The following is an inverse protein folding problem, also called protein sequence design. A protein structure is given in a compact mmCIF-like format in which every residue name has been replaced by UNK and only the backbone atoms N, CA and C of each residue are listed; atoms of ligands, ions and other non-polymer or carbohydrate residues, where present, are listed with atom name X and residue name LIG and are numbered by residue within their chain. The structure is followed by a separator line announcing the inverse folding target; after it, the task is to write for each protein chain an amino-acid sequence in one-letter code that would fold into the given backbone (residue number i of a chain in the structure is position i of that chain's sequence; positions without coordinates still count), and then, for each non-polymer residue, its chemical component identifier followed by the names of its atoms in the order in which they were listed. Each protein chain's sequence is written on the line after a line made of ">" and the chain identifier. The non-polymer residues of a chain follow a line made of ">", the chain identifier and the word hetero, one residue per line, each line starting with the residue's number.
data_IF_406187739667
#
_entry.id   IF_406187739667
#
_cell.length_a   1.000
_cell.length_b   1.000
_cell.length_c   1.000
_cell.angle_alpha   90.00
_cell.angle_beta   90.00
_cell.angle_gamma   90.00
#
_symmetry.space_group_name_H-M   'P 1'
#
loop_
_entity.id
_entity.type
_entity.pdbx_description
1 polymer ?
#
# COMPACT_ATOMS: atom_id res chain seq x y z
N UNK A 1 7.06 10.15 -12.34
CA UNK A 1 7.34 9.08 -11.30
C UNK A 1 6.50 9.35 -9.56
N UNK A 2 5.60 8.78 -9.31
CA UNK A 2 5.39 8.42 -8.11
C UNK A 2 6.15 8.60 -6.96
N UNK A 3 6.30 9.23 -5.66
CA UNK A 3 6.89 9.33 -5.12
C UNK A 3 7.44 7.90 -4.27
N UNK A 4 6.62 6.72 -4.10
CA UNK A 4 6.63 5.50 -3.88
C UNK A 4 7.50 4.43 -5.05
N UNK A 5 7.45 4.89 -5.88
CA UNK A 5 8.32 4.60 -7.04
C UNK A 5 9.27 4.98 -6.93
N UNK A 6 9.27 6.13 -7.25
CA UNK A 6 11.15 6.22 -6.66
C UNK A 6 11.74 5.92 -5.30
N UNK A 7 11.12 5.91 -4.69
CA UNK A 7 11.56 5.01 -3.23
C UNK A 7 12.46 3.65 -3.63
N UNK A 8 11.38 2.96 -4.03
CA UNK A 8 11.56 1.62 -4.62
C UNK A 8 12.44 1.62 -5.46
N UNK A 9 12.44 2.25 -6.35
CA UNK A 9 13.98 2.35 -7.19
C UNK A 9 15.20 2.78 -6.61
N UNK A 10 15.39 3.38 -5.42
CA UNK A 10 16.68 3.56 -4.77
C UNK A 10 16.72 2.62 -3.56
N UNK A 11 15.87 1.61 -3.24
CA UNK A 11 15.89 1.12 -1.96
C UNK A 11 17.15 0.10 -2.19
N UNK A 12 17.79 -0.06 -1.55
CA UNK A 12 19.12 -1.17 -1.08
C UNK A 12 18.75 -2.66 -1.42
N UNK A 13 17.24 -2.91 -0.67
CA UNK A 13 16.64 -4.55 -0.68
C UNK A 13 16.25 -4.79 -2.18
N UNK A 14 16.45 -3.49 -3.33
CA UNK A 14 15.88 -3.77 -4.70
C UNK A 14 16.38 -5.24 -5.11
N UNK A 15 17.76 -5.60 -4.89
CA UNK A 15 18.72 -6.69 -5.49
C UNK A 15 17.92 -7.73 -4.39
N UNK A 16 17.62 -8.01 -3.56
CA UNK A 16 16.72 -9.37 -3.09
C UNK A 16 15.45 -9.50 -3.56
N UNK A 17 15.84 -11.51 -4.08
CA UNK A 17 14.46 -11.63 -4.65
C UNK A 17 12.76 -10.99 -4.24
N UNK A 18 12.42 -11.28 -5.15
CA UNK A 18 11.36 -10.29 -5.25
C UNK A 18 9.86 -11.37 -4.37
N UNK A 19 10.25 -12.85 -4.80
CA UNK A 19 9.04 -14.08 -4.36
C UNK A 19 9.70 -13.75 -2.94
N UNK A 20 10.31 -13.47 -2.49
CA UNK A 20 10.78 -13.73 -0.89
C UNK A 20 10.71 -12.69 -0.22
N UNK A 21 10.60 -11.49 -0.93
CA UNK A 21 9.60 -10.13 -0.17
C UNK A 21 8.75 -10.17 0.08
N UNK A 22 7.34 -11.15 -1.39
CA UNK A 22 6.45 -11.31 -1.02
C UNK A 22 5.82 -12.15 -0.48
N UNK A 23 6.19 -12.71 -0.34
CA UNK A 23 6.13 -14.24 0.88
C UNK A 23 6.02 -13.90 1.99
N UNK A 24 7.26 -12.80 2.65
CA UNK A 24 7.51 -12.55 4.03
C UNK A 24 6.20 -11.32 4.31
N UNK A 25 5.86 -10.43 3.68
CA UNK A 25 5.01 -9.24 3.69
C UNK A 25 3.24 -9.87 3.36
N UNK A 26 3.76 -10.97 2.72
CA UNK A 26 1.99 -11.92 2.82
C UNK A 26 1.66 -12.58 4.13
N UNK A 27 2.71 -13.51 4.42
CA UNK A 27 2.68 -14.31 5.56
C UNK A 27 3.25 -13.78 7.20
N UNK A 28 3.77 -12.39 6.92
CA UNK A 28 3.24 -11.82 8.05
C UNK A 28 2.14 -11.05 8.37
N UNK A 29 1.61 -10.36 7.42
CA UNK A 29 0.40 -9.83 7.10
C UNK A 29 -0.50 -10.59 7.86
N UNK A 30 -0.84 -11.92 7.15
CA UNK A 30 -2.06 -13.01 7.22
C UNK A 30 -1.55 -13.33 8.96
N UNK A 31 -0.39 -13.49 9.59
CA UNK A 31 -0.18 -13.90 10.92
C UNK A 31 -0.50 -12.76 11.82
N UNK A 32 -0.33 -11.00 11.44
CA UNK A 32 -0.52 -10.19 11.80
C UNK A 32 -2.14 -10.11 12.38
N UNK A 33 -3.08 -10.16 11.24
CA UNK A 33 -4.47 -10.24 11.71
C UNK A 33 -5.14 -11.53 12.40
N UNK A 34 -4.40 -12.40 12.38
CA UNK A 34 -4.73 -13.28 12.68
C UNK A 34 -4.55 -13.38 14.43
N UNK A 35 -3.74 -13.21 14.48
CA UNK A 35 -3.12 -13.48 15.90
C UNK A 35 -3.84 -12.55 16.82
N UNK A 36 -4.47 -11.53 16.56
CA UNK A 36 -5.77 -10.61 17.10
C UNK A 36 -4.68 -10.06 18.74
N UNK A 37 -3.46 -9.54 18.21
CA UNK A 37 -2.98 -9.23 19.69
C UNK A 37 -2.07 -8.44 19.71
N UNK A 38 -1.59 -7.28 20.66
CA UNK A 38 -1.44 -5.81 20.23
C UNK A 38 0.12 -6.20 20.17
N UNK A 39 0.50 -7.24 21.44
CA UNK A 39 2.22 -7.38 20.95
C UNK A 39 2.94 -8.34 19.62
N UNK A 40 1.69 -9.05 19.03
CA UNK A 40 2.74 -9.60 17.99
C UNK A 40 2.47 -8.30 16.76
N UNK A 41 1.36 -7.36 16.93
CA UNK A 41 1.69 -5.85 16.00
C UNK A 41 2.82 -5.34 16.13
N UNK A 42 2.81 -5.14 17.78
CA UNK A 42 3.97 -3.86 17.96
C UNK A 42 5.27 -4.46 17.38
N UNK A 43 5.61 -5.84 17.91
CA UNK A 43 6.98 -6.54 17.02
C UNK A 43 6.68 -6.25 15.54
N UNK A 44 6.05 -6.43 14.93
CA UNK A 44 5.89 -7.00 13.15
C UNK A 44 6.00 -5.67 12.59
N UNK A 45 5.41 -4.10 13.56
CA UNK A 45 6.05 -2.71 13.42
C UNK A 45 7.51 -2.39 12.97
N UNK A 46 7.57 -2.95 14.33
CA UNK A 46 9.26 -2.45 14.74
C UNK A 46 10.00 -3.20 13.81
N UNK A 47 9.94 -4.68 13.47
CA UNK A 47 10.43 -5.48 12.19
C UNK A 47 10.79 -4.29 10.97
N UNK A 48 9.29 -4.69 10.70
CA UNK A 48 9.36 -3.43 9.24
C UNK A 48 9.96 -1.97 9.55
N UNK A 49 9.75 -1.50 10.17
CA UNK A 49 10.41 -0.09 10.49
C UNK A 49 12.10 -0.49 10.52
N UNK A 50 12.54 -1.15 10.98
CA UNK A 50 13.77 -1.68 10.95
C UNK A 50 14.19 -1.90 9.69
N UNK A 51 13.08 -3.07 9.10
CA UNK A 51 14.07 -3.35 7.52
C UNK A 51 13.98 -2.60 6.27
N UNK A 52 12.84 -1.73 6.92
CA UNK A 52 12.31 -0.86 5.34
C UNK A 52 12.98 0.77 5.84
N UNK A 53 13.74 0.81 6.42
CA UNK A 53 14.79 1.61 7.30
C UNK A 53 15.53 1.43 6.94
N UNK A 54 16.32 0.58 8.10
CA UNK A 54 17.66 0.21 7.93
C UNK A 54 18.49 -0.52 6.92
N UNK A 55 17.78 -1.66 6.60
CA UNK A 55 18.27 -2.35 5.39
C UNK A 55 17.77 -1.60 3.94
N UNK A 56 16.55 -1.10 3.87
CA UNK A 56 16.09 -0.53 2.92
C UNK A 56 17.01 1.14 2.55
N UNK A 57 17.14 1.47 3.04
CA UNK A 57 17.85 3.13 3.11
C UNK A 57 17.17 4.01 3.01
N UNK A 58 15.39 4.05 3.23
CA UNK A 58 14.94 4.74 3.50
C UNK A 58 14.76 5.79 4.00
N UNK A 59 14.74 7.15 3.97
CA UNK A 59 15.23 7.97 5.09
C UNK A 59 13.66 7.71 6.04
N UNK A 60 14.14 7.83 7.55
CA UNK A 60 12.95 7.74 8.44
C UNK A 60 11.95 8.72 8.08
N UNK A 61 12.15 9.92 8.04
CA UNK A 61 10.90 11.17 7.84
C UNK A 61 10.61 10.93 6.64
N UNK A 62 10.38 10.17 5.58
CA UNK A 62 9.80 9.80 4.60
C UNK A 62 9.07 8.96 5.15
N UNK A 63 9.62 8.29 5.51
CA UNK A 63 8.85 6.59 5.92
C UNK A 63 7.42 7.35 6.99
N UNK A 64 8.19 7.91 8.02
CA UNK A 64 6.97 8.62 9.21
C UNK A 64 6.10 9.41 8.72
N UNK A 65 5.91 10.08 7.27
CA UNK A 65 5.31 11.17 6.63
C UNK A 65 4.22 10.08 6.04
N UNK A 66 4.79 8.96 5.66
CA UNK A 66 4.06 8.17 4.96
C UNK A 66 2.77 7.67 6.03
N UNK A 67 3.30 7.30 7.16
CA UNK A 67 2.68 6.18 7.56
C UNK A 67 1.70 7.31 8.66
N UNK A 68 1.98 9.20 8.15
CA UNK A 68 1.12 9.76 9.10
C UNK A 68 -0.68 9.81 8.64
N UNK A 69 -0.52 9.80 7.10
CA UNK A 69 -2.02 9.54 6.84
C UNK A 69 -2.59 8.50 7.52
N UNK A 70 -2.29 6.84 7.19
CA UNK A 70 -2.81 6.16 7.65
C UNK A 70 -3.36 6.07 9.22
N UNK A 71 -2.71 6.34 9.71
CA UNK A 71 -2.80 6.59 11.60
C UNK A 71 -3.76 7.74 11.80
N UNK A 72 -3.36 8.78 11.05
CA UNK A 72 -4.47 9.74 11.20
C UNK A 72 -5.90 9.39 11.10
N UNK A 73 -6.30 8.45 9.77
CA UNK A 73 -7.07 7.92 9.77
C UNK A 73 -7.97 6.87 10.60
N UNK A 74 -7.24 6.08 11.17
CA UNK A 74 -7.66 5.23 12.03
C UNK A 74 -7.74 5.47 13.27
N UNK A 75 -6.48 6.88 14.18
CA UNK A 75 -6.92 7.13 15.18
C UNK A 75 -8.20 7.77 15.23
N UNK A 76 -8.84 8.71 14.11
CA UNK A 76 -10.27 8.81 14.09
C UNK A 76 -11.21 8.29 13.64
N UNK A 77 -11.12 6.74 13.04
CA UNK A 77 -11.92 5.91 12.97
C UNK A 77 -12.25 5.03 14.63
N UNK A 78 -10.82 5.15 15.25
CA UNK A 78 -11.39 3.79 16.44
C UNK A 78 -11.71 4.99 17.43
N UNK A 79 -11.29 6.39 17.70
CA UNK A 79 -12.06 7.50 18.75
C UNK A 79 -13.51 7.27 18.82
N UNK A 80 -14.16 6.71 17.21
CA UNK A 80 -15.83 6.57 17.14
C UNK A 80 -16.40 5.17 18.18
N UNK A 81 -15.06 4.56 18.28
CA UNK A 81 -15.35 3.11 19.04
C UNK A 81 -15.17 3.35 20.46
N UNK A 82 -14.04 3.90 20.97
CA UNK A 82 -13.68 4.55 22.28
C UNK A 82 -14.51 5.31 22.68
N UNK A 83 -15.76 6.32 22.18
CA UNK A 83 -16.65 6.78 22.21
C UNK A 83 -18.13 6.38 22.41
N UNK A 84 -18.60 5.75 23.03
CA UNK A 84 -20.04 5.48 23.55
C UNK A 84 -21.25 6.41 23.82
N UNK A 85 -22.38 6.42 22.98
CA UNK A 85 -23.25 7.57 23.68
C UNK A 85 -24.26 6.14 24.07
N UNK A 86 -24.70 6.24 25.68
CA UNK A 86 -25.53 5.62 26.24
C UNK A 86 -26.18 6.28 27.47
N UNK A 87 -27.40 6.06 28.01
CA UNK A 87 -28.23 6.35 29.34
C UNK A 87 -27.61 5.51 30.34
N UNK A 88 -26.59 4.66 30.11
CA UNK A 88 -26.02 4.18 31.31
C UNK A 88 -24.52 4.67 31.65
N UNK A 89 -23.78 5.26 33.08
CA UNK A 89 -22.47 5.68 32.86
C UNK A 89 -21.66 3.83 32.59
N UNK A 90 -20.69 4.70 31.62
CA UNK A 90 -19.64 3.18 31.83
C UNK A 90 -18.69 3.64 32.73
N UNK A 91 -17.61 2.44 32.80
CA UNK A 91 -16.13 2.54 33.74
C UNK A 91 -15.32 3.48 33.54
N UNK A 92 -14.93 3.69 32.25
CA UNK A 92 -13.71 4.59 31.63
C UNK A 92 -13.61 6.25 32.13
N UNK A 93 -14.50 7.05 31.26
CA UNK A 93 -15.17 8.23 31.86
C UNK A 93 -16.80 7.96 31.18
N UNK A 94 -17.30 9.53 32.03
CA UNK A 94 -18.86 9.32 31.47
C UNK A 94 -18.71 11.28 31.83
N UNK A 95 -19.41 11.87 30.74
CA UNK A 95 -19.50 13.13 30.34
C UNK A 95 -21.19 13.25 30.68
N UNK A 96 -21.58 14.09 31.66
CA UNK A 96 -23.42 14.09 31.29
C UNK A 96 -23.63 15.59 30.41
N UNK A 97 -24.60 14.82 29.49
CA UNK A 97 -25.13 15.67 28.76
C UNK A 97 -26.51 16.04 28.71
N UNK A 98 -27.05 16.53 29.69
CA UNK A 98 -28.73 16.08 29.68
C UNK A 98 -28.98 14.63 30.33
N UNK A 99 -29.74 14.25 29.12
CA UNK A 99 -30.74 12.91 29.23
C UNK A 99 -29.24 11.73 28.42
N UNK A 100 -28.42 12.15 28.12
CA UNK A 100 -27.17 11.25 27.73
C UNK A 100 -25.47 11.54 28.37
N UNK A 101 -25.74 10.11 28.61
CA UNK A 101 -24.07 10.04 28.88
C UNK A 101 -23.00 10.03 27.36
N UNK A 102 -22.20 10.83 27.14
CA UNK A 102 -21.04 9.98 26.60
C UNK A 102 -19.85 9.30 27.64
N UNK A 103 -19.55 7.82 27.68
CA UNK A 103 -19.22 7.33 28.05
C UNK A 103 -17.59 6.50 27.29
N UNK A 104 -17.13 6.12 27.93
CA UNK A 104 -16.14 5.09 27.68
C UNK A 104 -16.45 4.05 28.14
N UNK A 105 -16.04 2.60 27.48
CA UNK A 105 -15.25 1.03 28.03
C UNK A 105 -14.22 1.24 28.32
N UNK A 106 -13.60 0.51 29.43
CA UNK A 106 -12.41 -0.08 29.17
C UNK A 106 -11.94 -1.31 28.04
N UNK A 107 -12.79 -1.89 27.97
CA UNK A 107 -13.03 -2.90 27.01
C UNK A 107 -13.11 -2.23 25.11
N UNK A 108 -13.66 -1.24 25.41
CA UNK A 108 -13.70 -0.34 24.31
C UNK A 108 -12.37 0.26 23.62
N UNK A 109 -11.82 0.75 24.98
CA UNK A 109 -10.50 1.34 24.99
C UNK A 109 -9.55 0.47 24.41
N UNK A 110 -9.53 -0.90 24.52
CA UNK A 110 -8.00 -1.74 24.78
C UNK A 110 -8.55 -2.16 23.32
N UNK A 111 -9.94 -2.80 22.40
CA UNK A 111 -10.20 -3.18 21.10
C UNK A 111 -9.93 -1.94 20.13
N UNK A 112 -10.19 -0.87 20.73
CA UNK A 112 -9.76 -0.09 19.51
C UNK A 112 -7.97 0.18 19.41
N UNK A 113 -7.37 0.05 20.32
CA UNK A 113 -6.11 -0.47 20.41
C UNK A 113 -5.54 -1.23 20.21
N UNK A 114 -5.94 -2.54 20.12
CA UNK A 114 -5.81 -4.17 19.60
C UNK A 114 -6.03 -3.34 17.77
N UNK A 115 -6.85 -2.93 17.68
CA UNK A 115 -7.72 -2.61 16.02
C UNK A 115 -6.39 -1.50 15.26
N UNK A 116 -6.00 -0.61 16.12
CA UNK A 116 -5.40 0.14 15.99
C UNK A 116 -4.07 -0.25 15.53
N UNK A 117 -2.98 -1.02 16.97
CA UNK A 117 -2.08 -1.55 16.30
C UNK A 117 -2.01 -2.60 15.34
N UNK A 118 -2.95 -3.54 15.53
CA UNK A 118 -3.34 -4.72 13.88
C UNK A 118 -2.74 -3.76 12.59
N UNK A 119 -3.59 -2.81 12.20
CA UNK A 119 -4.19 -2.09 11.24
C UNK A 119 -2.80 -1.40 10.90
N UNK A 120 -1.81 -0.87 11.70
CA UNK A 120 -0.91 0.03 11.28
C UNK A 120 0.13 -0.95 11.12
N UNK A 121 -0.04 -2.05 11.73
CA UNK A 121 1.20 -3.12 11.66
C UNK A 121 0.90 -3.60 10.26
N UNK A 122 -0.22 -4.26 9.72
CA UNK A 122 -0.52 -4.40 8.83
C UNK A 122 -0.54 -3.53 6.79
N UNK A 123 -0.16 -2.19 7.51
CA UNK A 123 -0.21 -0.99 6.58
C UNK A 123 1.48 -0.86 6.45
N UNK A 124 2.22 -1.94 7.66
CA UNK A 124 4.25 -1.25 7.77
C UNK A 124 4.37 -2.68 6.57
N UNK A 125 3.72 -4.17 6.74
CA UNK A 125 4.20 -4.98 5.90
C UNK A 125 3.51 -4.67 4.12
N UNK A 126 2.31 -4.28 4.19
CA UNK A 126 2.77 -3.18 2.72
C UNK A 126 3.18 -2.46 2.26
N UNK A 127 3.87 -1.36 3.27
CA UNK A 127 4.55 -0.62 3.09
C UNK A 127 6.46 -1.07 2.69
N UNK A 128 6.46 -2.31 3.40
CA UNK A 128 7.97 -2.71 3.70
C UNK A 128 7.87 -3.58 1.35
N UNK A 129 7.05 -4.04 1.30
CA UNK A 129 6.89 -4.54 -0.29
C UNK A 129 6.73 -3.75 -1.13
N UNK A 130 5.78 -2.62 -0.97
CA UNK A 130 5.66 -1.28 -1.99
C UNK A 130 7.27 -0.22 -1.98
N UNK A 131 7.64 -0.48 -0.97
CA UNK A 131 8.65 0.88 -0.51
C UNK A 131 10.03 0.08 -1.25
N UNK A 132 10.22 -1.30 -1.04
CA UNK A 132 11.34 -1.77 -1.41
C UNK A 132 10.93 -3.12 -2.62
N UNK A 133 10.68 -3.18 -3.19
CA UNK A 133 10.19 -3.91 -4.32
C UNK A 133 9.58 -3.05 -5.66
N UNK A 134 10.34 -3.12 -6.70
CA UNK A 134 9.62 -2.40 -8.07
C UNK A 134 8.53 -3.29 -8.49
N UNK A 135 7.40 -2.89 -8.91
CA UNK A 135 6.37 -3.30 -9.81
C UNK A 135 6.82 -4.44 -10.49
N UNK A 136 7.53 -4.23 -11.32
CA UNK A 136 7.76 -5.02 -12.60
C UNK A 136 8.27 -6.45 -11.76
N UNK A 137 9.05 -6.78 -10.79
CA UNK A 137 9.84 -7.74 -10.24
C UNK A 137 8.41 -8.44 -9.37
N UNK A 138 7.75 -7.70 -8.87
CA UNK A 138 6.03 -8.42 -8.15
C UNK A 138 5.63 -8.86 -8.96
N UNK A 139 4.85 -8.44 -10.26
CA UNK A 139 4.31 -8.90 -11.14
C UNK A 139 5.10 -10.31 -11.87
N UNK A 140 6.69 -10.70 -11.79
CA UNK A 140 6.99 -11.61 -12.22
C UNK A 140 7.34 -12.67 -10.99
N UNK A 141 6.96 -12.02 -9.72
CA UNK A 141 6.93 -13.29 -8.37
C UNK A 141 5.39 -13.61 -8.39
N UNK A 142 4.82 -12.81 -8.77
CA UNK A 142 3.28 -13.35 -9.19
C UNK A 142 2.88 -14.54 -10.43
N UNK A 143 3.83 -14.21 -11.50
CA UNK A 143 4.03 -15.12 -12.16
C UNK A 143 3.93 -16.20 -11.92
N UNK A 144 5.79 -16.33 -10.95
CA UNK A 144 5.51 -17.74 -10.19
C UNK A 144 4.72 -18.50 -9.51
N UNK A 145 4.21 -17.64 -9.32
CA UNK A 145 2.95 -18.39 -8.34
C UNK A 145 1.49 -18.94 -9.08
N UNK A 146 2.32 -18.84 -10.52
CA UNK A 146 1.07 -19.11 -11.16
C UNK A 146 -0.17 -18.30 -11.78
N UNK A 147 -0.19 -16.79 -11.37
CA UNK A 147 -1.14 -16.05 -11.84
C UNK A 147 -1.47 -16.17 -13.39
N UNK A 148 -2.64 -16.09 -13.92
CA UNK A 148 -2.80 -16.22 -15.17
C UNK A 148 -1.67 -15.37 -16.04
N UNK A 149 -1.08 -15.58 -17.31
CA UNK A 149 -0.32 -14.59 -18.27
C UNK A 149 -1.16 -12.94 -18.51
N UNK A 150 -1.97 -13.48 -18.89
CA UNK A 150 -3.50 -12.62 -19.20
C UNK A 150 -3.52 -11.34 -18.08
N UNK A 151 -3.66 -11.76 -17.12
CA UNK A 151 -3.77 -10.80 -16.05
C UNK A 151 -2.18 -10.24 -15.61
N UNK A 152 -1.03 -10.66 -15.62
CA UNK A 152 0.29 -10.15 -15.34
C UNK A 152 0.57 -9.75 -16.09
N UNK A 153 -0.14 -9.83 -17.99
CA UNK A 153 0.52 -8.66 -18.90
C UNK A 153 -0.09 -7.68 -18.92
N UNK A 154 -1.91 -7.52 -18.51
CA UNK A 154 -2.51 -6.53 -18.58
C UNK A 154 -2.11 -5.67 -17.31
N UNK A 155 -1.76 -6.15 -15.93
CA UNK A 155 -1.14 -5.41 -15.09
C UNK A 155 0.19 -5.15 -15.59
N UNK A 156 1.53 -5.24 -16.08
CA UNK A 156 2.10 -4.31 -16.68
C UNK A 156 1.79 -3.36 -17.50
N UNK A 157 1.01 -3.74 -18.69
CA UNK A 157 0.54 -2.28 -19.85
C UNK A 157 -0.29 -1.42 -18.62
N UNK A 158 -1.11 -1.47 -17.79
CA UNK A 158 -1.85 -0.86 -17.16
C UNK A 158 -0.74 0.09 -16.33
N UNK A 159 0.20 -0.58 -15.34
CA UNK A 159 1.56 0.07 -14.37
C UNK A 159 2.44 0.88 -15.52
N UNK A 160 2.51 0.64 -17.10
CA UNK A 160 3.09 1.85 -18.24
C UNK A 160 2.14 2.57 -18.69
N UNK A 161 0.95 2.43 -18.72
CA UNK A 161 0.19 3.48 -19.24
C UNK A 161 -0.24 4.75 -18.60
N UNK A 162 -0.39 4.43 -16.86
CA UNK A 162 -0.05 5.78 -15.82
C UNK A 162 0.92 6.68 -16.01
N UNK A 163 1.90 6.25 -15.83
CA UNK A 163 3.18 7.21 -17.32
C UNK A 163 2.45 7.05 -18.12
N UNK A 164 2.62 6.87 -18.68
CA UNK A 164 2.16 7.18 -20.50
C UNK A 164 1.15 8.67 -20.50
N UNK A 165 0.24 8.32 -19.64
CA UNK A 165 -0.91 9.25 -19.51
C UNK A 165 -0.64 10.30 -18.71
N UNK A 166 -0.08 10.26 -17.22
CA UNK A 166 0.66 11.53 -16.44
C UNK A 166 1.12 12.57 -17.10
N UNK A 167 1.85 12.48 -17.93
CA UNK A 167 2.44 13.58 -18.42
C UNK A 167 1.51 14.72 -19.63
N UNK A 168 0.55 14.05 -20.34
CA UNK A 168 -0.22 14.92 -20.87
C UNK A 168 -1.59 15.35 -19.53
N UNK A 169 -1.47 14.41 -18.54
CA UNK A 169 -2.87 14.76 -17.84
C UNK A 169 -2.47 16.27 -17.06
N UNK A 170 -0.39 16.10 -16.75
CA UNK A 170 -0.52 17.30 -16.31
C UNK A 170 -0.26 18.76 -17.29
N UNK A 171 0.36 18.10 -18.28
CA UNK A 171 0.12 19.49 -18.86
C UNK A 171 -1.92 20.10 -19.08
N UNK A 172 -2.46 19.23 -19.38
CA UNK A 172 -3.75 19.52 -19.30
C UNK A 172 -4.32 20.76 -18.11
N UNK A 173 -4.13 19.87 -17.07
CA UNK A 173 -4.17 20.89 -15.74
C UNK A 173 -3.39 22.10 -15.75
N UNK A 174 -2.07 22.21 -15.82
CA UNK A 174 -1.42 23.25 -16.38
C UNK A 174 -2.32 24.25 -17.46
N UNK A 175 -2.49 23.87 -18.20
CA UNK A 175 -3.38 24.59 -19.25
C UNK A 175 -5.01 25.26 -18.76
N UNK A 176 -5.53 24.53 -17.87
CA UNK A 176 -6.61 24.63 -17.39
C UNK A 176 -6.61 25.65 -16.19
N UNK A 177 -5.32 25.38 -15.24
CA UNK A 177 -5.15 26.80 -14.48
C UNK A 177 -4.96 27.70 -14.67
N UNK A 178 -3.89 28.17 -16.10
CA UNK A 178 -3.91 28.76 -16.54
C UNK A 178 -4.96 29.85 -17.81
N UNK A 179 -5.94 29.14 -17.97
CA UNK A 179 -7.84 29.68 -18.09
C UNK A 179 -8.45 29.76 -16.95
N UNK A 180 -8.27 29.79 -15.29
CA UNK A 180 -9.16 30.17 -14.60
C UNK A 180 -9.80 28.83 -14.47
N UNK A 181 -9.71 27.73 -15.15
CA UNK A 181 -10.54 26.74 -15.09
C UNK A 181 -10.76 26.24 -13.77
N UNK A 182 -9.91 26.41 -12.30
CA UNK A 182 -10.08 26.30 -11.13
C UNK A 182 -10.43 26.91 -9.94
N UNK A 183 -11.40 28.05 -10.77
CA UNK A 183 -11.95 29.31 -10.27
C UNK A 183 -12.96 28.84 -8.89
N UNK A 184 -13.90 28.17 -9.78
CA UNK A 184 -14.77 27.94 -8.75
C UNK A 184 -15.21 26.39 -8.60
N UNK A 185 -15.94 25.87 -7.50
CA UNK A 185 -15.70 24.52 -7.27
C UNK A 185 -16.20 23.56 -8.75
N UNK A 186 -17.35 24.30 -9.28
CA UNK A 186 -18.27 24.49 -10.16
C UNK A 186 -17.66 24.11 -11.37
N UNK A 187 -16.92 25.28 -12.32
CA UNK A 187 -15.43 25.14 -12.74
C UNK A 187 -14.52 24.07 -12.80
N UNK A 188 -14.19 24.03 -11.98
CA UNK A 188 -13.31 22.42 -11.47
C UNK A 188 -13.43 21.39 -11.70
N UNK A 189 -14.98 21.06 -11.33
CA UNK A 189 -15.67 19.62 -11.42
C UNK A 189 -15.81 19.64 -12.88
N UNK A 190 -15.92 20.76 -13.43
CA UNK A 190 -16.39 20.21 -15.31
C UNK A 190 -14.91 20.11 -15.58
N UNK A 191 -14.18 20.95 -15.11
CA UNK A 191 -12.60 20.99 -15.87
C UNK A 191 -12.16 19.58 -15.57
N UNK A 192 -12.27 19.20 -14.67
CA UNK A 192 -11.35 17.87 -14.56
C UNK A 192 -12.59 16.72 -15.22
N UNK A 193 -13.73 16.78 -15.21
CA UNK A 193 -14.70 16.24 -16.07
C UNK A 193 -14.10 15.84 -18.05
N UNK A 194 -13.80 17.54 -18.02
CA UNK A 194 -12.99 17.61 -19.70
C UNK A 194 -11.87 16.99 -19.69
N UNK A 195 -11.09 16.87 -18.65
CA UNK A 195 -9.28 16.28 -18.59
C UNK A 195 -9.78 14.84 -18.41
N UNK A 196 -11.03 14.57 -17.50
CA UNK A 196 -10.90 12.77 -17.77
C UNK A 196 -11.19 12.56 -19.24
N UNK A 197 -12.12 13.11 -20.07
CA UNK A 197 -13.24 12.87 -21.31
C UNK A 197 -11.70 12.97 -22.37
N UNK A 198 -10.31 13.68 -22.03
CA UNK A 198 -9.66 13.88 -22.72
C UNK A 198 -8.16 12.54 -22.92
N UNK A 199 -8.14 12.32 -21.52
CA UNK A 199 -6.71 11.09 -21.15
C UNK A 199 -8.25 9.87 -21.94
N UNK A 200 -9.10 9.55 -21.28
CA UNK A 200 -9.62 8.52 -22.21
C UNK A 200 -9.45 8.45 -23.32
N UNK A 201 -9.57 9.35 -24.38
CA UNK A 201 -9.42 9.44 -25.71
C UNK A 201 -8.33 9.10 -26.36
N UNK A 202 -7.45 9.69 -25.40
CA UNK A 202 -6.03 9.34 -25.71
C UNK A 202 -5.56 8.25 -25.23
N UNK A 203 -5.88 7.81 -24.67
CA UNK A 203 -5.71 6.39 -23.42
C UNK A 203 -6.46 5.21 -24.96
N UNK A 204 -7.31 5.34 -25.28
CA UNK A 204 -7.89 4.73 -26.34
C UNK A 204 -6.56 4.59 -27.73
N UNK A 205 -6.56 5.99 -27.94
CA UNK A 205 -5.49 6.22 -29.37
C UNK A 205 -4.55 5.53 -29.61
N UNK A 206 -4.04 5.70 -27.75
CA UNK A 206 -2.69 5.08 -27.57
C UNK A 206 -2.73 3.43 -27.46
N UNK A 207 -3.70 2.92 -26.56
CA UNK A 207 -3.89 1.64 -26.98
C UNK A 207 -4.06 0.54 -28.36
N UNK A 208 -4.44 1.38 -29.15
CA UNK A 208 -4.68 1.11 -30.13
C UNK A 208 -3.45 0.63 -30.95
N UNK A 209 -2.61 1.69 -31.26
CA UNK A 209 -1.15 1.93 -31.69
C UNK A 209 -0.44 1.32 -30.95
N UNK A 210 -0.28 0.61 -29.93
CA UNK A 210 0.29 0.00 -29.06
C UNK A 210 0.02 -1.53 -29.47
N UNK A 211 -1.01 -1.67 -29.88
CA UNK A 211 -1.66 -2.79 -30.38
C UNK A 211 -1.15 -3.79 -31.51
N UNK A 212 -1.16 -2.30 -32.62
CA UNK A 212 -0.91 -2.57 -34.14
C UNK A 212 0.65 -2.60 -34.11
N UNK A 213 1.49 -1.87 -32.74
CA UNK A 213 3.40 -2.38 -32.71
C UNK A 213 3.00 -3.00 -32.39
N UNK A 214 2.35 -4.05 -31.74
CA UNK A 214 2.68 -5.37 -30.56
C UNK A 214 2.34 -6.50 -31.97
N UNK A 215 1.23 -6.26 -32.77
CA UNK A 215 1.30 -6.93 -33.46
C UNK A 215 2.30 -7.40 -34.81
N UNK A 216 2.95 -5.76 -35.23
CA UNK A 216 3.60 -6.20 -36.18
C UNK A 216 4.79 -6.49 -35.85
N UNK A 217 5.26 -6.98 -34.47
CA UNK A 217 6.18 -8.12 -33.94
C UNK A 217 6.04 -9.06 -33.43
N UNK A 218 4.73 -9.58 -34.04
CA UNK A 218 4.39 -11.18 -33.89
C UNK A 218 3.91 -11.32 -32.48
N UNK A 219 2.74 -10.63 -31.97
CA UNK A 219 2.89 -10.92 -30.29
C UNK A 219 1.86 -12.29 -30.29
N UNK A 220 2.18 -12.67 -29.53
CA UNK A 220 1.77 -14.73 -29.53
C UNK A 220 0.94 -14.40 -27.89
N UNK A 221 0.44 -13.17 -27.35
CA UNK A 221 -0.10 -13.16 -26.32
C UNK A 221 0.28 -13.19 -24.78
N UNK A 222 1.33 -13.20 -25.13
CA UNK A 222 2.77 -12.80 -23.68
C UNK A 222 3.45 -11.82 -23.80
N UNK A 223 3.25 -11.10 -22.82
CA UNK A 223 4.38 -9.99 -22.97
C UNK A 223 5.69 -10.59 -22.04
N UNK A 224 6.46 -10.80 -22.70
CA UNK A 224 8.01 -10.85 -21.75
C UNK A 224 8.71 -9.87 -21.60
N UNK A 225 8.99 -10.19 -19.94
CA UNK A 225 9.90 -8.70 -19.72
C UNK A 225 11.47 -8.99 -19.27
N UNK A 226 12.52 -8.49 -19.60
CA UNK A 226 13.81 -8.69 -18.89
C UNK A 226 14.35 -8.33 -17.60
N UNK A 227 13.68 -8.77 -16.42
CA UNK A 227 13.76 -9.02 -15.43
C UNK A 227 15.06 -9.23 -14.74
N UNK A 228 16.11 -8.72 -14.36
CA UNK A 228 17.22 -9.13 -13.67
C UNK A 228 16.52 -9.94 -12.51
N UNK A 229 16.73 -11.24 -12.76
CA UNK A 229 16.36 -12.02 -11.40
C UNK A 229 17.18 -12.55 -10.52
N UNK A 230 17.49 -12.14 -9.13
CA UNK A 230 18.63 -12.29 -8.25
C UNK A 230 17.66 -14.00 -7.96
N UNK A 231 18.64 -14.67 -7.91
CA UNK A 231 18.57 -16.19 -7.05
C UNK A 231 18.03 -15.83 -5.75
N UNK A 232 17.27 -16.96 -5.15
CA UNK A 232 16.90 -17.03 -3.93
C UNK A 232 18.29 -17.61 -3.09
N UNK A 233 18.41 -16.78 -1.97
CA UNK A 233 19.57 -16.87 -1.29
C UNK A 233 19.16 -17.90 0.17
N UNK A 234 19.61 -18.95 0.43
CA UNK A 234 19.38 -19.80 1.56
C UNK A 234 19.51 -18.94 2.85
N UNK A 235 20.33 -17.87 3.12
CA UNK A 235 20.37 -17.05 4.01
C UNK A 235 19.40 -15.92 4.42
N UNK A 236 18.61 -15.59 3.16
CA UNK A 236 17.74 -14.40 3.39
C UNK A 236 16.24 -15.51 3.30
N UNK A 237 15.91 -16.71 3.10
CA UNK A 237 15.20 -17.49 3.32
C UNK A 237 15.21 -17.92 5.19
N UNK A 238 16.19 -18.00 5.69
CA UNK A 238 16.80 -18.48 7.07
C UNK A 238 15.98 -17.30 7.62
N UNK A 239 16.28 -16.38 7.80
CA UNK A 239 16.04 -15.02 8.15
C UNK A 239 14.42 -14.46 8.61
N UNK A 240 13.83 -15.01 7.40
CA UNK A 240 12.24 -15.22 6.86
C UNK A 240 11.93 -15.79 7.43
N UNK A 241 12.02 -17.48 7.71
CA UNK A 241 11.83 -18.17 8.62
C UNK A 241 11.71 -17.91 10.14
N UNK A 242 13.19 -17.42 10.69
CA UNK A 242 13.17 -17.33 12.02
C UNK A 242 12.21 -16.40 12.36
N UNK A 243 11.92 -15.15 11.82
CA UNK A 243 11.46 -14.26 11.85
C UNK A 243 9.96 -14.17 12.44
N UNK A 244 9.11 -15.36 11.12
CA UNK A 244 8.06 -15.82 11.64
C UNK A 244 7.83 -16.76 12.29
N UNK A 245 8.90 -18.03 12.20
CA UNK A 245 8.66 -18.42 13.91
C UNK A 245 9.26 -17.71 15.07
N UNK A 246 9.92 -16.65 15.22
CA UNK A 246 9.59 -16.01 16.63
C UNK A 246 8.08 -14.89 16.79
N UNK A 247 7.76 -14.92 15.69
CA UNK A 247 5.98 -14.27 15.57
C UNK A 247 5.00 -15.32 15.80
N UNK A 248 5.23 -16.19 15.80
CA UNK A 248 4.23 -17.29 15.82
C UNK A 248 4.73 -18.06 17.41
N UNK A 249 5.70 -18.20 18.17
CA UNK A 249 5.96 -18.31 19.31
C UNK A 249 5.36 -17.16 20.17
N UNK A 250 5.08 -15.80 19.79
CA UNK A 250 5.23 -14.55 20.44
C UNK A 250 3.64 -14.96 20.58
N UNK A 251 2.94 -15.50 19.07
CA UNK A 251 1.34 -16.03 19.10
C UNK A 251 0.92 -16.38 20.37
N UNK A 252 1.39 -17.99 20.57
CA UNK A 252 1.33 -19.32 20.99
C UNK A 252 1.46 -18.90 23.05
N UNK A 253 2.46 -18.16 23.01
CA UNK A 253 2.99 -17.96 23.67
C UNK A 253 2.14 -16.50 24.92
N UNK A 254 1.51 -16.00 24.05
CA UNK A 254 0.82 -14.72 24.57
C UNK A 254 -0.90 -14.50 24.30
#
# INVERSE_FOLDING_TARGET
>A
MLLIDKLSYRSKLRYVNASEKLMYAVLTLILCILSHSVRVAALVFVINGILTVGKGGIPLSRYIRLLMIPTAFLIAGTAAIVINISKVPMDAFALELGEWYITGSVEGLYLALELCATALSSVTCLYFLSLNTVMTDILDALRKLHFPALLTGLMLLVYRFIFVLFQPASAITVSQQARLGNRDFKTRVRSFGAMGSALFILALKRSNMLYDAMESRCYDGNIRVLTRMQPARAGEIAVIAAIELILVLVWICG
#
